data_IF_887251580750
#
_entry.id   IF_887251580750
#
_cell.length_a   1.000
_cell.length_b   1.000
_cell.length_c   1.000
_cell.angle_alpha   90.00
_cell.angle_beta   90.00
_cell.angle_gamma   90.00
#
_symmetry.space_group_name_H-M   'P 1'
#
loop_
_entity.id
_entity.type
_entity.pdbx_description
1 polymer ?
#
# COMPACT_ATOMS: atom_id res chain seq x y z
N UNK A 1 -6.20 5.60 15.41
CA UNK A 1 -7.17 6.36 15.17
C UNK A 1 -6.14 7.96 15.57
N UNK A 2 -5.07 7.89 16.33
CA UNK A 2 -4.25 8.70 16.74
C UNK A 2 -3.29 9.87 15.98
N UNK A 3 -2.99 8.63 15.03
CA UNK A 3 -1.85 9.35 13.64
C UNK A 3 -2.94 10.25 12.91
N UNK A 4 -1.87 11.06 12.13
CA UNK A 4 -2.69 11.79 11.14
C UNK A 4 -2.55 11.35 10.02
N UNK A 5 -3.14 11.16 9.03
CA UNK A 5 -3.44 10.86 7.64
C UNK A 5 -1.76 10.55 7.09
N UNK A 6 -1.48 9.53 6.39
CA UNK A 6 0.00 9.07 6.15
C UNK A 6 -0.57 9.76 4.86
N UNK A 7 -1.36 10.25 4.37
CA UNK A 7 -0.83 11.05 2.68
C UNK A 7 -0.88 12.43 2.72
N UNK A 8 -0.29 13.16 1.96
CA UNK A 8 -0.40 14.48 2.06
C UNK A 8 -1.22 15.25 1.11
N UNK A 9 -1.43 16.61 1.01
CA UNK A 9 -2.32 17.19 0.30
C UNK A 9 -1.87 17.04 -1.61
N UNK A 10 -0.65 16.69 -1.17
CA UNK A 10 0.34 16.86 -2.77
C UNK A 10 -0.12 15.47 -3.12
N UNK A 11 0.11 14.60 -2.54
CA UNK A 11 -0.53 13.13 -3.10
C UNK A 11 -1.33 13.00 -3.79
N UNK A 12 -2.55 13.53 -2.25
CA UNK A 12 -4.15 13.26 -3.41
C UNK A 12 -4.38 14.16 -4.16
N UNK A 13 -4.20 15.19 -4.75
CA UNK A 13 -3.67 16.15 -5.66
C UNK A 13 -3.71 15.37 -7.19
N UNK A 14 -1.99 15.09 -7.36
CA UNK A 14 -1.20 13.98 -7.84
C UNK A 14 -1.96 12.68 -8.48
N UNK A 15 -2.36 12.18 -7.20
CA UNK A 15 -3.70 10.98 -7.39
C UNK A 15 -4.99 11.15 -8.07
N UNK A 16 -5.64 12.43 -7.74
CA UNK A 16 -6.66 12.69 -8.99
C UNK A 16 -6.23 13.51 -10.12
N UNK A 17 -5.00 13.87 -10.33
CA UNK A 17 -4.43 14.21 -12.01
C UNK A 17 -4.06 13.24 -12.58
N UNK A 18 -4.20 11.95 -11.98
CA UNK A 18 -3.00 10.56 -12.36
C UNK A 18 -1.58 10.97 -13.18
N UNK A 19 -1.17 11.75 -12.28
CA UNK A 19 0.12 11.92 -12.49
C UNK A 19 1.45 11.72 -11.34
N UNK A 20 1.09 10.74 -10.27
CA UNK A 20 1.33 10.61 -9.41
C UNK A 20 2.48 9.28 -9.88
N UNK A 21 3.74 10.01 -10.14
CA UNK A 21 5.02 8.45 -10.69
C UNK A 21 5.00 7.66 -9.43
N UNK A 22 5.35 8.27 -7.85
CA UNK A 22 5.95 6.70 -7.56
C UNK A 22 4.55 6.43 -6.56
N UNK A 23 3.09 6.25 -7.00
CA UNK A 23 2.36 5.31 -6.59
C UNK A 23 2.46 4.64 -5.09
N UNK A 24 2.80 4.29 -5.74
CA UNK A 24 3.38 2.58 -4.67
C UNK A 24 3.92 2.90 -3.85
N UNK A 25 4.49 3.99 -2.81
CA UNK A 25 5.16 4.66 -2.06
C UNK A 25 3.76 5.44 -0.72
N UNK A 26 2.62 5.01 -1.62
CA UNK A 26 1.42 5.87 -1.06
C UNK A 26 0.40 5.34 -0.67
N UNK A 27 0.10 4.47 -2.11
CA UNK A 27 -1.30 3.66 -1.64
C UNK A 27 -0.88 2.37 -1.62
N UNK A 28 -1.50 1.31 -1.06
CA UNK A 28 -1.36 -0.32 -0.34
C UNK A 28 -0.45 -0.32 0.93
N UNK A 29 0.26 -1.04 1.13
CA UNK A 29 1.06 -1.39 2.60
C UNK A 29 2.15 -1.03 2.77
N UNK A 30 2.81 0.32 3.59
CA UNK A 30 3.84 1.15 3.73
C UNK A 30 3.92 1.05 4.86
N UNK A 31 5.27 0.29 5.23
CA UNK A 31 5.89 0.45 6.42
C UNK A 31 6.16 2.06 6.70
N UNK A 32 5.69 2.39 8.25
CA UNK A 32 6.11 3.84 8.64
C UNK A 32 6.35 4.17 10.13
N UNK A 33 7.69 4.74 10.20
CA UNK A 33 7.81 5.05 11.46
C UNK A 33 7.34 6.75 12.07
N UNK A 34 6.95 6.49 13.49
CA UNK A 34 6.73 7.50 13.75
C UNK A 34 7.36 8.31 15.06
N UNK A 35 7.92 9.18 15.62
CA UNK A 35 8.12 10.13 16.72
C UNK A 35 7.49 9.79 17.97
N UNK A 36 7.46 9.48 19.00
CA UNK A 36 6.58 9.53 20.30
C UNK A 36 7.30 9.80 21.18
N UNK A 37 6.50 10.27 22.31
CA UNK A 37 6.91 10.43 23.90
C UNK A 37 7.83 9.67 24.28
N UNK A 38 7.08 8.37 24.02
CA UNK A 38 7.64 6.71 24.59
C UNK A 38 8.81 6.51 23.44
N UNK A 39 9.18 6.88 22.45
CA UNK A 39 9.84 6.32 21.88
C UNK A 39 9.12 6.17 20.27
N UNK A 40 10.44 5.35 19.06
CA UNK A 40 9.27 5.38 18.12
C UNK A 40 8.17 4.20 17.85
N UNK A 41 7.36 4.56 17.43
CA UNK A 41 6.35 3.99 16.73
C UNK A 41 6.41 3.10 15.46
N UNK A 42 6.64 1.82 15.18
CA UNK A 42 6.90 1.49 13.53
C UNK A 42 5.66 0.52 13.51
N UNK A 43 4.87 0.81 12.35
CA UNK A 43 3.67 0.00 11.83
C UNK A 43 3.37 0.12 10.78
N UNK A 44 2.17 -0.10 9.38
CA UNK A 44 1.93 -0.25 8.69
C UNK A 44 1.28 0.69 8.43
N UNK A 45 1.06 1.63 7.38
CA UNK A 45 -0.30 2.71 6.87
C UNK A 45 -0.69 1.93 5.97
N UNK A 46 -1.99 1.66 5.67
CA UNK A 46 -2.64 1.00 4.73
C UNK A 46 -3.07 2.54 3.59
N UNK A 47 -3.23 2.45 2.33
CA UNK A 47 -4.02 3.23 1.99
C UNK A 47 -4.50 2.44 0.66
N UNK A 48 -5.82 3.04 0.14
CA UNK A 48 -6.63 2.45 -0.67
C UNK A 48 -7.71 3.20 -1.67
N UNK A 49 -7.74 3.19 -2.94
CA UNK A 49 -8.62 4.15 -3.79
C UNK A 49 -9.72 3.53 -3.48
N UNK A 50 -11.29 4.05 -3.29
CA UNK A 50 -12.28 3.65 -3.42
C UNK A 50 -13.53 4.29 -3.40
N UNK A 51 -13.50 5.54 -4.12
CA UNK A 51 -14.20 6.52 -4.11
C UNK A 51 -15.98 5.97 -4.00
N UNK A 52 -16.37 4.88 -4.56
CA UNK A 52 -18.10 4.74 -4.55
C UNK A 52 -18.28 3.81 -3.02
N UNK A 53 -16.69 3.50 -2.62
CA UNK A 53 -17.09 2.60 -0.93
C UNK A 53 -17.85 3.37 0.24
N UNK A 54 -18.85 2.72 0.70
CA UNK A 54 -19.20 3.36 1.34
C UNK A 54 -19.04 3.40 3.07
N UNK A 55 -17.94 2.24 2.86
CA UNK A 55 -17.10 2.28 4.13
C UNK A 55 -15.94 1.23 3.93
N UNK A 56 -14.47 1.18 4.19
CA UNK A 56 -13.38 0.50 4.34
C UNK A 56 -12.82 -0.37 5.24
N UNK A 57 -12.19 -1.26 5.73
CA UNK A 57 -11.92 -1.41 6.39
C UNK A 57 -10.70 -2.99 6.24
N UNK A 58 -9.48 -2.58 6.91
CA UNK A 58 -8.79 -3.94 6.99
C UNK A 58 -8.57 -4.90 7.37
N UNK A 59 -8.87 -6.30 6.77
CA UNK A 59 -8.68 -7.49 7.71
C UNK A 59 -7.79 -8.21 7.53
N UNK A 60 -7.25 -8.69 8.23
CA UNK A 60 -5.66 -10.02 8.22
C UNK A 60 -5.70 -10.89 9.74
N UNK A 61 -4.21 -11.27 9.42
CA UNK A 61 -4.45 -12.07 10.35
C UNK A 61 -4.43 -11.76 12.07
N UNK A 62 -3.96 -10.36 12.10
CA UNK A 62 -3.69 -9.62 13.09
C UNK A 62 -5.07 -8.86 13.84
N UNK A 63 -6.17 -9.04 12.89
CA UNK A 63 -7.60 -9.04 13.49
C UNK A 63 -8.36 -10.53 13.51
N UNK A 64 -7.66 -11.27 13.31
CA UNK A 64 -8.65 -12.95 12.81
C UNK A 64 -9.46 -12.79 12.09
N UNK A 65 -9.28 -11.99 10.87
CA UNK A 65 -10.36 -11.55 10.06
C UNK A 65 -11.48 -10.39 9.95
N UNK A 66 -11.50 -10.01 11.15
CA UNK A 66 -12.67 -9.34 11.72
C UNK A 66 -12.01 -7.36 11.65
N UNK A 67 -12.61 -6.43 10.78
CA UNK A 67 -12.52 -5.49 10.12
C UNK A 67 -13.07 -4.35 11.15
N UNK A 68 -13.79 -4.79 12.05
CA UNK A 68 -14.41 -4.06 12.91
C UNK A 68 -14.09 -3.45 13.77
N UNK A 69 -12.25 -3.24 14.23
CA UNK A 69 -11.22 -2.40 15.23
C UNK A 69 -10.40 -1.68 14.20
N UNK A 70 -10.33 -2.18 13.01
CA UNK A 70 -9.64 -1.15 11.65
C UNK A 70 -10.29 -0.53 10.88
N UNK A 71 -11.34 0.52 10.93
CA UNK A 71 -12.08 0.79 10.18
C UNK A 71 -11.06 2.37 9.12
N UNK A 72 -11.13 2.14 7.81
CA UNK A 72 -10.28 3.34 7.55
C UNK A 72 -10.96 4.83 7.56
N UNK A 73 -10.01 5.56 7.11
CA UNK A 73 -10.69 7.10 7.53
C UNK A 73 -11.14 7.26 5.80
N UNK A 74 -12.03 7.93 5.21
CA UNK A 74 -12.15 8.77 3.92
C UNK A 74 -10.68 9.56 4.23
N UNK A 75 -10.18 10.17 2.83
CA UNK A 75 -9.72 11.36 2.72
C UNK A 75 -9.96 11.92 1.86
N UNK A 76 -11.31 12.58 2.63
CA UNK A 76 -12.79 13.95 1.69
C UNK A 76 -13.05 13.15 -0.02
N UNK A 77 -12.71 14.60 -0.53
CA UNK A 77 -12.97 14.23 -2.21
C UNK A 77 -11.52 13.42 -3.11
N UNK A 78 -10.88 13.03 -2.53
CA UNK A 78 -9.82 11.89 -3.18
C UNK A 78 -10.48 10.49 -3.69
N UNK A 79 -11.06 10.07 -3.05
CA UNK A 79 -11.82 8.88 -2.69
C UNK A 79 -10.74 7.82 -2.38
N UNK A 80 -9.59 8.56 -1.61
CA UNK A 80 -8.71 7.44 -1.09
C UNK A 80 -9.06 7.15 0.26
N UNK A 81 -9.04 5.86 0.97
CA UNK A 81 -9.25 5.67 2.12
C UNK A 81 -7.70 4.90 3.02
N UNK A 82 -7.57 5.67 4.24
CA UNK A 82 -6.42 5.54 5.21
C UNK A 82 -6.37 4.91 6.35
N UNK A 83 -5.70 4.01 6.66
CA UNK A 83 -5.24 3.64 8.49
C UNK A 83 -3.64 3.29 8.57
N UNK A 84 -3.16 3.83 9.71
CA UNK A 84 -2.31 3.30 10.21
C UNK A 84 -2.52 2.54 11.33
N UNK A 85 -1.74 1.34 11.66
CA UNK A 85 -1.95 0.22 12.36
C UNK A 85 -0.04 0.18 12.81
N UNK A 86 -0.70 0.75 14.45
CA UNK A 86 0.73 0.35 15.13
C UNK A 86 1.48 -1.14 15.13
N UNK A 87 2.39 -1.21 15.68
CA UNK A 87 2.80 -2.66 15.83
C UNK A 87 2.81 -4.38 14.56
N UNK A 88 1.83 -3.75 13.32
CA UNK A 88 1.82 -4.02 12.27
C UNK A 88 3.65 -4.23 11.30
N UNK A 89 3.74 -5.63 10.74
CA UNK A 89 5.27 -5.15 10.36
C UNK A 89 5.02 -6.05 9.22
N UNK A 90 6.28 -6.60 8.66
CA UNK A 90 6.38 -7.65 7.76
C UNK A 90 5.68 -8.92 7.95
N UNK A 91 5.65 -9.40 6.59
CA UNK A 91 4.73 -10.89 6.81
C UNK A 91 3.28 -10.82 7.01
N UNK A 92 2.83 -9.92 7.67
CA UNK A 92 1.18 -9.74 8.03
C UNK A 92 0.40 -10.14 6.69
N UNK A 93 -0.37 -10.87 6.51
CA UNK A 93 -1.62 -10.58 5.69
C UNK A 93 -2.89 -9.96 5.60
N UNK A 94 -2.95 -9.71 4.53
CA UNK A 94 -4.05 -8.69 4.99
C UNK A 94 -5.20 -8.62 3.53
N UNK A 95 -6.17 -7.70 3.77
CA UNK A 95 -7.33 -7.80 2.85
C UNK A 95 -7.84 -6.25 3.03
N UNK A 96 -8.49 -5.77 1.62
CA UNK A 96 -9.72 -4.62 2.21
C UNK A 96 -10.99 -4.87 2.43
N UNK A 97 -11.60 -4.77 3.53
CA UNK A 97 -13.35 -5.52 3.29
C UNK A 97 -14.03 -3.99 2.94
N UNK A 98 -14.72 -4.01 1.95
CA UNK A 98 -15.26 -2.69 1.33
C UNK A 98 -16.62 -3.07 1.51
N UNK A 99 -17.54 -1.58 2.09
CA UNK A 99 -19.21 -1.88 1.95
C UNK A 99 -19.18 -1.28 0.81
N UNK A 100 -19.51 -2.47 -0.42
CA UNK A 100 -20.20 -1.72 -1.45
C UNK A 100 -21.50 -0.74 -1.68
N UNK A 101 -21.72 0.07 -2.41
CA UNK A 101 -23.05 0.82 -2.70
C UNK A 101 -24.30 -0.08 -2.47
N UNK A 102 -24.75 -1.44 -2.87
CA UNK A 102 -25.95 -2.12 -2.88
C UNK A 102 -25.86 -2.49 -1.36
N UNK A 103 -24.87 -2.00 -0.04
CA UNK A 103 -24.89 -2.57 1.42
C UNK A 103 -24.56 -4.24 1.47
N UNK A 104 -23.48 -4.94 0.81
CA UNK A 104 -22.96 -5.90 0.83
C UNK A 104 -21.39 -5.58 1.12
N UNK A 105 -20.60 -6.47 1.81
CA UNK A 105 -19.52 -6.23 2.29
C UNK A 105 -18.63 -7.08 1.07
N UNK A 106 -17.58 -7.25 0.75
CA UNK A 106 -16.67 -7.67 -0.26
C UNK A 106 -14.84 -7.40 -0.11
N UNK A 107 -14.38 -8.51 0.34
CA UNK A 107 -13.32 -8.76 0.61
C UNK A 107 -12.29 -8.81 -0.64
N UNK A 108 -10.99 -7.90 -0.86
CA UNK A 108 -10.51 -7.32 -1.63
C UNK A 108 -8.85 -7.71 -1.56
N UNK A 109 -8.36 -8.44 -2.53
CA UNK A 109 -6.77 -8.21 -2.35
C UNK A 109 -6.42 -6.71 -2.80
N UNK A 110 -5.37 -6.74 -2.23
CA UNK A 110 -4.76 -4.69 -2.68
C UNK A 110 -4.48 -4.68 -4.07
N UNK A 111 -4.74 -3.41 -4.58
CA UNK A 111 -4.71 -3.18 -6.40
C UNK A 111 -2.88 -3.29 -6.34
N UNK A 112 -2.35 -2.26 -5.29
CA UNK A 112 -1.04 -2.38 -5.14
C UNK A 112 0.05 -3.14 -3.81
N UNK A 113 -0.88 -4.36 -4.83
CA UNK A 113 -0.06 -5.75 -3.32
C UNK A 113 1.61 -5.28 -3.48
N UNK A 114 2.62 -5.30 -3.06
CA UNK A 114 4.05 -5.74 -2.85
C UNK A 114 4.05 -7.17 -3.15
N UNK A 115 3.35 -8.03 -2.84
CA UNK A 115 3.67 -9.62 -2.37
C UNK A 115 2.27 -10.31 -2.21
N UNK A 116 1.59 -11.19 -2.41
CA UNK A 116 0.61 -12.05 -2.49
C UNK A 116 0.89 -13.10 -1.69
N UNK A 117 -0.50 -13.77 -1.48
CA UNK A 117 -0.29 -15.64 -0.94
C UNK A 117 -0.21 -16.29 -2.54
N UNK A 118 0.63 -17.43 -2.34
CA UNK A 118 0.69 -18.42 -2.98
C UNK A 118 -0.90 -19.18 -3.56
N UNK A 119 -1.44 -19.16 -4.67
CA UNK A 119 -2.23 -19.43 -5.22
C UNK A 119 -2.70 -20.94 -4.44
N UNK A 120 -4.10 -21.39 -4.17
CA UNK A 120 -5.35 -20.85 -4.32
C UNK A 120 -5.58 -19.30 -2.92
N UNK A 121 -4.73 -19.19 -2.23
CA UNK A 121 -5.11 -18.08 -1.46
C UNK A 121 -4.97 -16.69 -1.98
N UNK A 122 -5.94 -15.60 -1.53
CA UNK A 122 -5.84 -14.37 -2.27
C UNK A 122 -5.62 -13.47 -1.36
N UNK A 123 -5.07 -13.40 -0.26
CA UNK A 123 -4.70 -12.31 0.57
C UNK A 123 -3.30 -11.57 0.11
N UNK A 124 -3.36 -10.21 0.26
CA UNK A 124 -1.99 -9.36 -0.09
C UNK A 124 -0.89 -9.59 1.07
N UNK A 125 0.22 -9.26 1.09
CA UNK A 125 1.05 -9.35 2.29
C UNK A 125 1.61 -8.15 2.59
N UNK A 126 2.15 -7.64 3.65
CA UNK A 126 2.83 -6.76 4.04
C UNK A 126 4.57 -7.22 3.80
N UNK A 127 4.92 -6.17 3.26
CA UNK A 127 6.54 -6.29 3.03
C UNK A 127 7.46 -5.16 2.91
N UNK A 128 8.70 -5.73 3.66
CA UNK A 128 10.31 -4.23 3.57
C UNK A 128 11.00 -5.24 2.85
N UNK A 129 11.41 -4.53 1.41
CA UNK A 129 12.18 -4.98 0.52
C UNK A 129 13.60 -4.66 1.57
N UNK A 130 14.14 -5.87 1.52
CA UNK A 130 15.87 -5.73 2.57
C UNK A 130 17.20 -6.41 1.38
N UNK A 131 16.40 -5.90 0.21
CA UNK A 131 17.77 -6.90 -1.07
C UNK A 131 18.27 -5.56 -1.26
N UNK A 132 19.75 -5.97 -1.71
CA UNK A 132 21.06 -5.18 -1.58
C UNK A 132 21.75 -4.91 -3.08
N UNK A 133 20.99 -4.73 -4.04
CA UNK A 133 21.75 -4.66 -5.82
C UNK A 133 22.73 -4.87 -5.77
N UNK A 134 23.46 -5.35 -6.83
CA UNK A 134 24.93 -5.32 -7.11
C UNK A 134 25.22 -4.87 -8.39
N UNK A 135 24.15 -4.60 -9.32
CA UNK A 135 24.13 -4.59 -10.93
C UNK A 135 24.45 -2.92 -10.83
N UNK A 136 24.98 -2.25 -10.45
CA UNK A 136 25.56 -0.97 -10.55
C UNK A 136 26.33 -0.17 -11.90
N UNK A 137 27.00 -1.48 -11.92
CA UNK A 137 28.14 -1.41 -13.31
C UNK A 137 27.18 -1.30 -14.73
N UNK A 138 26.03 -2.26 -14.62
CA UNK A 138 25.45 -2.43 -15.55
C UNK A 138 24.44 -1.46 -15.43
N UNK A 139 23.81 -1.16 -15.04
CA UNK A 139 22.84 -0.10 -14.92
C UNK A 139 23.48 1.65 -15.66
N UNK A 140 24.70 1.54 -15.15
CA UNK A 140 25.18 2.82 -15.74
C UNK A 140 25.84 2.69 -16.96
N UNK A 141 26.12 1.10 -17.33
CA UNK A 141 25.84 1.14 -18.67
C UNK A 141 24.76 1.13 -19.10
N UNK A 142 23.82 0.80 -18.80
CA UNK A 142 22.79 0.44 -19.42
C UNK A 142 21.83 2.10 -20.06
N UNK A 143 22.35 2.80 -19.13
CA UNK A 143 21.86 4.34 -19.10
C UNK A 143 22.43 4.99 -19.88
N UNK A 144 23.85 4.67 -20.58
CA UNK A 144 24.61 5.31 -21.29
C UNK A 144 24.78 4.96 -22.85
N UNK A 145 24.01 3.71 -23.14
CA UNK A 145 23.70 3.00 -24.14
C UNK A 145 22.41 3.11 -25.04
N UNK A 146 22.24 3.56 -26.39
CA UNK A 146 21.00 2.82 -26.93
C UNK A 146 21.06 1.39 -27.56
N UNK A 147 19.38 0.57 -26.70
CA UNK A 147 19.26 -0.62 -26.72
C UNK A 147 19.00 -0.84 -28.30
N UNK A 148 18.80 0.03 -29.29
CA UNK A 148 18.62 -0.08 -30.37
C UNK A 148 19.72 -0.33 -31.41
N UNK A 149 20.82 0.21 -30.92
CA UNK A 149 22.21 0.30 -32.07
C UNK A 149 22.89 -0.89 -31.56
N UNK A 150 22.70 -2.14 -30.61
CA UNK A 150 22.96 -2.76 -30.01
C UNK A 150 22.59 -4.75 -30.71
N UNK A 151 23.71 -5.74 -30.50
CA UNK A 151 22.77 -6.78 -30.43
C UNK A 151 21.68 -7.30 -29.57
N UNK A 152 20.55 -7.52 -29.89
CA UNK A 152 19.55 -8.35 -28.49
C UNK A 152 18.67 -9.38 -29.69
N UNK A 153 19.00 -10.39 -29.24
CA UNK A 153 18.87 -11.66 -29.30
C UNK A 153 17.99 -12.41 -27.83
N UNK A 154 17.05 -12.54 -27.66
CA UNK A 154 15.87 -12.77 -26.59
C UNK A 154 15.61 -14.27 -26.42
#
# INVERSE_FOLDING_TARGET
YRFLPTLGEMDQYLLGEGRHEELWTVLGANLRTYPSAHGEIHGTAFAVWAPNARAVRVVGDFNIWDGRRHAMRSLGSSGVWELFVPGLGPGALYKFELLTPDGSWRQKADPVAKYAQVPPATASVVVESQYVWQDDEWLRRRAASDPHDGPMSV
#
